data_IF_577727075161
#
_entry.id   IF_577727075161
#
_cell.length_a   1.000
_cell.length_b   1.000
_cell.length_c   1.000
_cell.angle_alpha   90.00
_cell.angle_beta   90.00
_cell.angle_gamma   90.00
#
_symmetry.space_group_name_H-M   'P 1'
#
loop_
_entity.id
_entity.type
_entity.pdbx_description
1 polymer ?
#
# COMPACT_ATOMS: atom_id res chain seq x y z
N UNK A 1 0.14 12.65 20.27
CA UNK A 1 -0.64 12.93 19.41
C UNK A 1 -0.98 11.80 18.78
N UNK A 2 -1.87 10.17 19.23
CA UNK A 2 -1.64 9.29 18.24
C UNK A 2 -2.90 9.51 16.94
N UNK A 3 -2.48 9.63 16.14
CA UNK A 3 -3.15 9.85 14.70
C UNK A 3 -3.98 7.90 14.33
N UNK A 4 -4.64 7.76 15.73
CA UNK A 4 -5.21 6.34 15.40
C UNK A 4 -6.15 6.25 14.47
N UNK A 5 -5.94 5.37 13.52
CA UNK A 5 -6.82 4.56 12.63
C UNK A 5 -7.85 4.05 13.46
N UNK A 6 -8.85 4.52 13.71
CA UNK A 6 -10.05 3.63 14.02
C UNK A 6 -10.01 2.25 13.09
N UNK A 7 -10.01 1.23 13.49
CA UNK A 7 -10.54 0.08 12.48
C UNK A 7 -11.37 0.87 11.76
N UNK A 8 -11.73 0.97 10.58
CA UNK A 8 -13.32 1.75 9.79
C UNK A 8 -13.10 0.28 9.79
N UNK A 9 -14.37 -0.40 10.25
CA UNK A 9 -15.89 -1.34 10.29
C UNK A 9 -15.53 -1.39 8.87
N UNK A 10 -16.13 -3.05 7.85
CA UNK A 10 -16.12 -3.30 6.91
C UNK A 10 -17.72 -2.67 6.29
N UNK A 11 -18.34 -2.13 6.83
CA UNK A 11 -18.98 -1.07 6.29
C UNK A 11 -18.72 0.16 5.54
N UNK A 12 -17.40 0.52 6.37
CA UNK A 12 -16.99 1.77 5.65
C UNK A 12 -16.15 1.59 4.54
N UNK A 13 -15.87 0.38 4.44
CA UNK A 13 -14.84 -0.50 3.22
C UNK A 13 -15.73 -1.05 2.42
N UNK A 14 -17.09 -1.19 2.57
CA UNK A 14 -18.38 -1.50 1.51
C UNK A 14 -18.98 -0.15 1.05
N UNK A 15 -19.04 1.08 1.24
CA UNK A 15 -19.26 2.38 0.68
C UNK A 15 -17.80 3.03 -0.07
N UNK A 16 -16.69 2.04 0.07
CA UNK A 16 -15.66 3.02 -1.18
C UNK A 16 -15.09 1.92 -2.01
N UNK A 17 -15.21 0.32 -1.46
CA UNK A 17 -14.78 -0.72 -2.42
C UNK A 17 -16.31 -1.49 -2.99
N UNK A 18 -16.34 -1.02 -4.78
CA UNK A 18 -17.06 -1.84 -5.21
C UNK A 18 -17.28 -3.52 -5.64
N UNK A 19 -15.71 -3.76 -5.78
CA UNK A 19 -15.44 -5.19 -5.76
C UNK A 19 -14.00 -5.20 -5.03
N UNK A 20 -13.94 -6.93 -4.31
CA UNK A 20 -12.61 -7.48 -4.28
C UNK A 20 -12.67 -8.70 -4.85
N UNK A 21 -11.26 -8.52 -5.26
CA UNK A 21 -10.83 -9.65 -6.37
C UNK A 21 -9.98 -10.58 -5.13
N UNK A 22 -9.35 -11.48 -5.34
CA UNK A 22 -8.60 -12.20 -4.58
C UNK A 22 -8.41 -13.56 -5.74
N UNK A 23 -6.68 -12.99 -6.52
CA UNK A 23 -5.97 -13.39 -7.27
C UNK A 23 -4.61 -14.53 -6.56
N UNK A 24 -3.95 -15.13 -7.67
CA UNK A 24 -2.68 -15.49 -7.84
C UNK A 24 -2.10 -14.98 -9.53
N UNK A 25 -0.87 -14.58 -9.32
CA UNK A 25 -0.18 -14.25 -10.74
C UNK A 25 0.60 -15.78 -11.24
N UNK A 26 0.61 -16.10 -12.32
CA UNK A 26 1.23 -17.53 -12.85
C UNK A 26 2.57 -17.82 -12.06
N UNK A 27 3.39 -16.83 -11.57
CA UNK A 27 4.53 -17.11 -10.62
C UNK A 27 4.10 -17.30 -9.02
N UNK A 28 2.50 -17.72 -8.59
CA UNK A 28 2.18 -17.63 -7.16
C UNK A 28 2.19 -16.77 -6.36
N UNK A 29 2.52 -15.35 -7.00
CA UNK A 29 2.10 -14.16 -5.99
C UNK A 29 0.90 -14.09 -6.02
N UNK A 30 0.67 -14.06 -4.60
CA UNK A 30 -0.88 -13.76 -4.48
C UNK A 30 -1.51 -12.07 -4.27
N UNK A 31 -2.13 -11.56 -4.92
CA UNK A 31 -2.79 -10.48 -4.88
C UNK A 31 -4.44 -9.99 -4.25
N UNK A 32 -4.59 -8.96 -3.91
CA UNK A 32 -5.72 -8.47 -3.27
C UNK A 32 -6.05 -7.32 -4.42
N UNK A 33 -7.29 -7.58 -5.42
CA UNK A 33 -7.01 -6.00 -6.35
C UNK A 33 -8.50 -5.57 -6.11
N UNK A 34 -8.88 -4.38 -5.94
CA UNK A 34 -9.60 -3.57 -5.13
C UNK A 34 -10.25 -2.54 -6.19
N UNK A 35 -11.74 -2.72 -6.97
CA UNK A 35 -12.40 -1.28 -7.65
C UNK A 35 -13.13 -0.83 -6.40
N UNK A 36 -12.59 0.54 -7.16
CA UNK A 36 -13.52 1.88 -6.02
C UNK A 36 -14.81 2.11 -6.64
N UNK A 37 -15.41 2.53 -5.80
CA UNK A 37 -16.52 3.70 -5.85
C UNK A 37 -16.70 4.60 -6.61
N UNK A 38 -17.23 4.50 -7.54
CA UNK A 38 -16.84 6.12 -8.70
C UNK A 38 -16.76 7.32 -8.04
N UNK A 39 -17.58 7.84 -6.32
CA UNK A 39 -17.57 9.08 -5.97
C UNK A 39 -16.36 9.40 -5.40
N UNK A 40 -15.34 8.48 -4.91
CA UNK A 40 -13.72 9.04 -4.54
C UNK A 40 -12.64 8.34 -5.34
N UNK A 41 -12.73 7.35 -5.97
CA UNK A 41 -11.59 7.11 -7.27
C UNK A 41 -11.93 6.50 -8.27
N UNK A 42 -13.09 7.53 -9.37
CA UNK A 42 -13.81 7.17 -10.50
C UNK A 42 -12.44 6.21 -10.93
N UNK A 43 -13.24 5.32 -11.91
CA UNK A 43 -12.14 4.32 -12.82
C UNK A 43 -10.87 4.22 -12.54
N UNK A 44 -11.06 3.73 -10.99
CA UNK A 44 -9.65 3.47 -10.45
C UNK A 44 -9.54 1.49 -9.79
N UNK A 45 -8.54 1.49 -10.22
CA UNK A 45 -7.82 0.00 -9.84
C UNK A 45 -7.03 -0.15 -8.98
N UNK A 46 -6.64 -0.90 -7.94
CA UNK A 46 -5.68 -0.74 -7.01
C UNK A 46 -5.76 -2.47 -6.88
N UNK A 47 -4.05 -2.53 -6.80
CA UNK A 47 -3.49 -3.88 -6.78
C UNK A 47 -2.42 -4.34 -5.70
N UNK A 48 -2.76 -4.98 -4.79
CA UNK A 48 -1.48 -5.07 -3.89
C UNK A 48 -1.45 -6.63 -3.61
N UNK A 49 0.07 -6.98 -3.89
CA UNK A 49 1.12 -8.45 -3.48
C UNK A 49 2.03 -7.93 -2.99
N UNK A 50 2.72 -8.98 -2.89
CA UNK A 50 3.88 -9.36 -2.54
C UNK A 50 4.69 -9.43 -3.12
N UNK A 51 5.99 -9.24 -3.68
CA UNK A 51 7.09 -9.45 -4.37
C UNK A 51 8.85 -9.70 -3.67
N UNK A 52 9.44 -10.71 -3.33
CA UNK A 52 10.38 -10.58 -3.13
C UNK A 52 11.05 -10.48 -1.47
N UNK A 53 9.52 -10.26 -0.93
CA UNK A 53 9.80 -9.19 0.66
C UNK A 53 9.54 -7.90 0.57
N UNK A 54 9.07 -7.65 -0.84
CA UNK A 54 8.22 -6.06 -1.06
C UNK A 54 6.99 -6.61 -1.43
N UNK A 55 6.35 -5.41 -0.41
CA UNK A 55 4.68 -4.72 -0.73
C UNK A 55 4.96 -3.99 -2.33
N UNK A 56 4.02 -4.32 -2.81
CA UNK A 56 3.78 -3.62 -4.14
C UNK A 56 1.90 -3.28 -3.79
N UNK A 57 2.24 -1.80 -4.23
CA UNK A 57 0.77 -1.48 -4.04
C UNK A 57 0.91 -0.64 -5.67
N UNK A 58 -0.01 -0.81 -6.69
CA UNK A 58 -0.26 -0.39 -7.77
C UNK A 58 -1.78 0.54 -8.24
N UNK A 59 -1.57 1.37 -8.53
CA UNK A 59 -3.23 1.76 -8.51
C UNK A 59 -2.79 2.24 -10.21
N UNK A 60 -3.74 1.82 -11.03
CA UNK A 60 -4.32 2.27 -12.20
C UNK A 60 -5.56 3.10 -12.47
N UNK A 61 -5.16 4.41 -13.24
CA UNK A 61 -6.49 5.21 -13.23
C UNK A 61 -6.60 5.35 -14.49
N UNK A 62 -8.08 5.82 -14.87
CA UNK A 62 -8.65 6.37 -16.28
C UNK A 62 -8.51 8.08 -16.04
N UNK A 63 -9.15 8.16 -15.02
CA UNK A 63 -9.44 9.62 -14.57
C UNK A 63 -8.02 10.39 -14.35
N UNK A 64 -7.71 11.72 -14.94
CA UNK A 64 -6.74 12.42 -14.75
C UNK A 64 -6.70 13.56 -13.66
N UNK A 65 -7.41 13.12 -12.70
CA UNK A 65 -7.78 14.44 -11.78
C UNK A 65 -6.83 13.51 -10.58
N UNK A 66 -7.80 11.81 -10.84
CA UNK A 66 -7.54 11.40 -9.77
C UNK A 66 -6.00 10.77 -9.55
N UNK A 67 -5.53 10.25 -10.69
CA UNK A 67 -3.88 10.54 -11.22
C UNK A 67 -3.33 11.02 -10.41
N UNK A 68 -3.38 12.42 -10.44
CA UNK A 68 -2.80 13.74 -10.12
C UNK A 68 -2.98 13.32 -8.72
N UNK A 69 -3.94 13.48 -8.15
CA UNK A 69 -4.28 13.13 -6.50
C UNK A 69 -3.09 12.30 -6.03
N UNK A 70 -3.16 10.81 -6.87
CA UNK A 70 -2.54 9.71 -6.55
C UNK A 70 -1.19 10.27 -6.46
N UNK A 71 -0.25 10.66 -7.78
CA UNK A 71 0.67 10.74 -7.70
C UNK A 71 1.52 11.39 -6.34
N UNK A 72 0.54 12.78 -5.98
CA UNK A 72 0.75 13.85 -5.04
C UNK A 72 0.49 13.26 -4.18
N UNK A 73 -0.54 12.05 -3.44
CA UNK A 73 -0.02 11.37 -2.01
C UNK A 73 0.37 9.92 -2.05
N UNK A 74 1.39 9.69 -3.33
CA UNK A 74 2.31 8.38 -3.23
C UNK A 74 3.51 8.30 -2.12
N UNK A 75 4.10 9.56 -2.11
CA UNK A 75 5.55 8.92 -1.42
C UNK A 75 5.06 9.01 -0.08
N UNK A 76 4.23 10.07 0.61
CA UNK A 76 3.59 9.88 1.84
C UNK A 76 2.50 8.62 2.49
N UNK A 77 1.98 8.09 1.15
CA UNK A 77 1.23 6.71 1.56
C UNK A 77 2.04 5.64 1.54
N UNK A 78 3.18 5.00 0.89
CA UNK A 78 4.26 4.45 0.82
C UNK A 78 4.96 4.33 2.17
N UNK A 79 5.55 5.13 2.40
CA UNK A 79 5.90 5.86 3.77
C UNK A 79 5.16 5.46 4.81
N UNK A 80 4.02 5.53 5.05
CA UNK A 80 3.19 5.04 5.98
C UNK A 80 2.76 3.64 5.73
N UNK A 81 2.45 2.95 4.82
CA UNK A 81 2.36 1.25 4.33
C UNK A 81 3.83 0.86 5.41
N UNK A 82 5.06 1.30 4.96
CA UNK A 82 6.24 0.83 5.16
C UNK A 82 6.35 0.68 6.58
N UNK A 83 5.72 1.72 7.20
CA UNK A 83 5.64 1.72 8.72
C UNK A 83 4.98 0.75 9.29
N UNK A 84 4.02 0.51 8.66
CA UNK A 84 2.61 -0.19 9.57
C UNK A 84 2.55 -1.46 9.16
N UNK A 85 3.77 -2.05 7.90
CA UNK A 85 4.17 -3.39 7.78
C UNK A 85 5.48 -4.05 7.65
N UNK A 86 5.80 -3.12 8.44
CA UNK A 86 7.87 -3.40 8.77
C UNK A 86 8.03 -3.64 7.39
N UNK A 87 7.91 -3.58 6.30
CA UNK A 87 8.40 -3.88 4.60
C UNK A 87 8.33 -2.62 3.75
N UNK A 88 9.88 -2.92 3.16
CA UNK A 88 9.81 -2.41 1.65
C UNK A 88 8.41 -2.23 1.03
N UNK A 89 8.08 -0.88 0.41
CA UNK A 89 6.80 -1.12 -0.20
C UNK A 89 7.33 0.08 -1.49
N UNK A 90 7.00 -0.83 -2.73
CA UNK A 90 6.60 0.05 -4.10
C UNK A 90 5.40 0.43 -4.50
N UNK A 91 5.51 1.69 -4.54
CA UNK A 91 3.94 1.99 -4.99
C UNK A 91 4.02 2.62 -6.43
N UNK A 92 3.13 2.36 -7.25
CA UNK A 92 3.08 2.67 -8.52
C UNK A 92 1.71 3.48 -8.92
N UNK A 93 1.68 4.32 -9.68
CA UNK A 93 0.77 4.65 -10.30
C UNK A 93 0.70 4.94 -11.70
N UNK A 94 -0.32 4.29 -12.34
CA UNK A 94 -0.34 4.20 -13.85
C UNK A 94 -1.45 4.75 -14.62
N UNK A 95 -1.56 5.20 -16.10
CA UNK A 95 -2.64 5.55 -16.80
C UNK A 95 -3.13 3.71 -16.98
N UNK A 96 -4.63 3.93 -17.23
CA UNK A 96 -5.34 2.40 -17.79
C UNK A 96 -5.76 3.41 -18.83
N UNK A 97 -5.67 1.97 -19.59
CA UNK A 97 -6.74 2.39 -20.97
C UNK A 97 -6.61 3.21 -22.26
N UNK A 98 -4.80 3.26 -22.55
CA UNK A 98 -4.07 3.50 -23.23
C UNK A 98 -4.12 5.33 -23.20
N UNK A 99 -4.57 5.74 -21.76
CA UNK A 99 -4.21 7.05 -21.48
C UNK A 99 -2.66 7.86 -21.70
N UNK A 100 -2.42 8.92 -21.65
CA UNK A 100 -0.92 8.95 -21.92
C UNK A 100 -0.08 10.00 -20.77
N UNK A 101 -0.91 9.31 -19.43
CA UNK A 101 -0.26 10.67 -18.38
C UNK A 101 1.48 9.38 -17.62
N UNK A 102 2.15 9.95 -17.02
CA UNK A 102 3.59 9.50 -16.89
C UNK A 102 2.95 8.70 -15.70
N UNK A 103 3.26 7.62 -16.15
CA UNK A 103 3.44 6.72 -14.89
C UNK A 103 4.57 7.19 -13.90
N UNK A 104 4.39 7.17 -12.53
CA UNK A 104 5.29 7.38 -11.46
C UNK A 104 5.38 6.02 -10.34
N UNK A 105 6.01 5.74 -10.17
CA UNK A 105 6.55 4.64 -9.01
C UNK A 105 7.73 5.77 -8.07
N UNK A 106 7.35 4.75 -6.66
CA UNK A 106 8.23 5.78 -5.53
C UNK A 106 8.68 4.24 -4.74
N UNK A 107 9.48 4.78 -3.96
CA UNK A 107 9.81 3.47 -2.63
C UNK A 107 9.77 3.92 -1.96
N UNK A 108 9.57 3.12 -0.06
CA UNK A 108 10.25 3.09 0.99
C UNK A 108 10.75 2.17 1.52
N UNK A 109 11.77 2.19 2.22
CA UNK A 109 12.15 1.40 3.24
C UNK A 109 11.39 1.24 4.27
N UNK A 110 11.48 -0.38 4.98
CA UNK A 110 11.28 -0.41 6.41
C UNK A 110 12.01 -0.19 7.23
N UNK A 111 11.22 0.35 8.12
CA UNK A 111 12.03 1.08 9.15
C UNK A 111 13.08 0.63 9.76
N UNK A 112 14.21 0.69 9.81
CA UNK A 112 14.96 0.43 10.92
C UNK A 112 15.53 -0.32 11.93
N UNK A 113 14.84 -1.42 12.21
CA UNK A 113 15.12 -2.40 13.73
C UNK A 113 16.25 -1.76 14.55
N UNK A 114 15.71 -0.96 15.22
CA UNK A 114 17.23 -1.13 16.44
C UNK A 114 17.30 -2.64 16.85
N UNK A 115 18.48 -3.31 17.12
CA UNK A 115 18.34 -4.33 17.36
C UNK A 115 18.01 -4.04 18.50
N UNK A 116 17.05 -4.80 19.33
CA UNK A 116 16.50 -4.53 20.38
C UNK A 116 18.05 -5.52 21.42
N UNK A 117 19.09 -3.92 21.89
CA UNK A 117 19.43 -4.80 23.47
C UNK A 117 18.39 -5.13 24.45
N UNK A 118 18.60 -6.56 24.29
CA UNK A 118 18.55 -7.17 25.56
C UNK A 118 19.80 -7.03 26.16
N UNK A 119 20.23 -5.65 26.91
CA UNK A 119 21.33 -5.79 27.95
C UNK A 119 20.83 -7.58 29.10
N UNK A 120 21.85 -8.15 29.24
CA UNK A 120 21.77 -9.34 29.62
C UNK A 120 21.90 -8.99 31.26
N UNK A 121 20.42 -9.35 32.22
CA UNK A 121 20.90 -9.63 33.18
C UNK A 121 22.04 -10.71 33.61
N UNK A 122 23.14 -10.20 34.00
CA UNK A 122 24.10 -10.59 34.44
C UNK A 122 23.89 -11.12 36.05
N UNK A 123 23.20 -12.36 36.39
CA UNK A 123 22.57 -12.90 37.77
C UNK A 123 24.05 -13.81 37.35
N UNK A 124 24.83 -13.59 38.15
CA UNK A 124 26.17 -14.47 38.30
C UNK A 124 26.93 -14.28 40.01
N UNK A 125 26.17 -15.23 40.53
CA UNK A 125 26.42 -15.00 41.83
C UNK A 125 28.13 -15.13 42.50
N UNK A 126 28.17 -14.76 43.24
CA UNK A 126 28.93 -15.16 44.35
C UNK A 126 29.77 -14.33 45.62
#
# INVERSE_FOLDING_TARGET
MSDGMNPLGIEAVAAVVRKVYLGAYEKGERFVRIAFEERQLPATEMSVFEDAGCVNVAFVTRDAAVHRRLVAGAQPLAARVAQVLPADVRLSVAPGGGHTFQAVEVRADAPLQKPDGTDGTDGTAR
#
